data_IF_033942659229
#
_entry.id   IF_033942659229
#
_cell.length_a   1.000
_cell.length_b   1.000
_cell.length_c   1.000
_cell.angle_alpha   90.00
_cell.angle_beta   90.00
_cell.angle_gamma   90.00
#
_symmetry.space_group_name_H-M   'P 1'
#
loop_
_entity.id
_entity.type
_entity.pdbx_description
1 polymer ?
#
# COMPACT_ATOMS: atom_id res chain seq x y z
N UNK A 1 -9.44 6.67 -17.54
CA UNK A 1 -8.89 5.24 -16.95
C UNK A 1 -7.68 6.14 -15.69
N UNK A 2 -8.55 5.13 -14.54
CA UNK A 2 -7.75 5.36 -12.97
C UNK A 2 -6.35 4.92 -13.12
N UNK A 3 -4.95 5.55 -13.57
CA UNK A 3 -3.90 5.46 -13.07
C UNK A 3 -3.35 5.85 -12.00
N UNK A 4 -4.21 5.90 -10.89
CA UNK A 4 -3.62 6.34 -9.76
C UNK A 4 -3.22 5.22 -8.63
N UNK A 5 -1.76 4.97 -8.09
CA UNK A 5 -2.05 4.39 -7.05
C UNK A 5 -2.35 4.49 -5.81
N UNK A 6 -2.35 5.90 -5.32
CA UNK A 6 -3.38 6.49 -3.83
C UNK A 6 -4.69 5.90 -3.94
N UNK A 7 -5.39 6.28 -5.16
CA UNK A 7 -6.44 5.30 -4.90
C UNK A 7 -7.42 4.14 -4.41
N UNK A 8 -6.14 3.44 -5.27
CA UNK A 8 -5.77 1.86 -4.99
C UNK A 8 -5.77 1.34 -3.74
N UNK A 9 -4.90 2.07 -2.95
CA UNK A 9 -4.31 2.13 -1.81
C UNK A 9 -5.48 2.35 -0.78
N UNK A 10 -6.35 3.94 -1.26
CA UNK A 10 -7.41 4.16 -0.50
C UNK A 10 -8.75 3.47 -0.76
N UNK A 11 -8.69 2.34 -1.70
CA UNK A 11 -9.55 1.70 -1.67
C UNK A 11 -9.57 0.36 -0.88
N UNK A 12 -8.15 -0.36 -0.61
CA UNK A 12 -7.84 -1.20 -0.50
C UNK A 12 -7.86 -1.32 0.96
N UNK A 13 -6.78 -0.51 1.54
CA UNK A 13 -6.77 0.34 3.25
C UNK A 13 -7.57 0.76 3.64
N UNK A 14 -8.44 1.88 3.35
CA UNK A 14 -9.34 3.03 3.85
C UNK A 14 -10.32 2.30 3.99
N UNK A 15 -11.02 1.70 2.47
CA UNK A 15 -12.58 1.31 2.77
C UNK A 15 -12.69 -0.45 2.94
N UNK A 16 -11.83 -0.46 3.13
CA UNK A 16 -10.77 -2.39 3.41
C UNK A 16 -11.92 -2.94 2.47
N UNK A 17 -11.96 -2.62 1.08
CA UNK A 17 -12.51 -3.17 0.20
C UNK A 17 -11.80 -4.58 -0.24
N UNK A 18 -12.11 -5.51 -0.58
CA UNK A 18 -11.59 -6.66 -1.87
C UNK A 18 -11.06 -6.41 -2.95
N UNK A 19 -10.23 -6.89 -3.48
CA UNK A 19 -9.51 -6.62 -4.67
C UNK A 19 -10.53 -7.23 -5.60
N UNK A 20 -11.54 -8.01 -5.63
CA UNK A 20 -13.24 -8.20 -6.48
C UNK A 20 -13.90 -7.06 -6.15
N UNK A 21 -14.25 -6.36 -5.06
CA UNK A 21 -14.99 -5.03 -4.93
C UNK A 21 -14.38 -4.25 -5.87
N UNK A 22 -12.98 -3.64 -5.71
CA UNK A 22 -11.88 -2.44 -6.32
C UNK A 22 -12.10 -3.09 -8.28
N UNK A 23 -12.46 -4.46 -8.16
CA UNK A 23 -12.24 -4.75 -10.08
C UNK A 23 -13.07 -4.30 -10.17
N UNK A 24 -14.45 -4.70 -9.51
CA UNK A 24 -16.49 -4.15 -9.75
C UNK A 24 -16.37 -2.62 -9.80
N UNK A 25 -15.51 -2.12 -9.36
CA UNK A 25 -15.87 -0.71 -9.10
C UNK A 25 -14.62 0.10 -9.82
N UNK A 26 -14.05 -0.35 -10.22
CA UNK A 26 -12.96 0.11 -11.36
C UNK A 26 -13.55 -0.50 -12.63
N UNK A 27 -14.02 -1.08 -13.02
CA UNK A 27 -14.64 -2.09 -13.97
C UNK A 27 -13.47 -2.40 -15.26
N UNK A 28 -12.18 -3.09 -14.17
CA UNK A 28 -11.02 -3.76 -14.11
C UNK A 28 -11.38 -5.53 -14.07
N UNK A 29 -9.73 -6.35 -14.26
CA UNK A 29 -10.40 -7.45 -14.13
C UNK A 29 -9.31 -7.60 -12.43
N UNK A 30 -9.65 -8.32 -12.08
CA UNK A 30 -9.48 -8.65 -10.05
C UNK A 30 -7.97 -8.74 -10.32
N UNK A 31 -7.46 -9.53 -11.52
CA UNK A 31 -5.59 -9.92 -11.07
C UNK A 31 -4.92 -8.59 -11.75
N UNK A 32 -5.75 -7.86 -12.33
CA UNK A 32 -5.06 -6.44 -12.66
C UNK A 32 -4.66 -5.10 -10.87
N UNK A 33 -5.80 -6.01 -10.03
CA UNK A 33 -5.85 -4.66 -8.99
C UNK A 33 -4.94 -5.70 -8.10
N UNK A 34 -4.61 -7.03 -8.33
CA UNK A 34 -3.24 -7.32 -7.35
C UNK A 34 -2.47 -7.31 -7.77
N UNK A 35 -2.12 -7.75 -9.07
CA UNK A 35 -0.40 -6.76 -9.54
C UNK A 35 0.06 -5.45 -9.58
N UNK A 36 -1.14 -4.56 -9.62
CA UNK A 36 -1.09 -3.10 -9.23
C UNK A 36 -0.70 -3.00 -7.88
N UNK A 37 -1.82 -3.54 -6.60
CA UNK A 37 -1.45 -3.38 -5.24
C UNK A 37 0.11 -3.91 -5.29
N UNK A 38 0.53 -5.46 -5.47
CA UNK A 38 1.92 -5.65 -5.09
C UNK A 38 3.42 -4.91 -5.81
N UNK A 39 2.84 -4.52 -6.60
CA UNK A 39 3.82 -3.51 -7.72
C UNK A 39 4.05 -1.86 -6.71
N UNK A 40 2.74 -1.57 -6.58
CA UNK A 40 2.79 -0.55 -5.55
C UNK A 40 3.39 -0.46 -3.98
N UNK A 41 3.15 -1.57 -3.46
CA UNK A 41 3.93 -2.24 -2.47
C UNK A 41 5.77 -2.49 -2.80
N UNK A 42 6.00 -3.01 -3.61
CA UNK A 42 7.43 -3.43 -3.99
C UNK A 42 7.90 -1.86 -4.59
N UNK A 43 7.39 -0.82 -4.91
CA UNK A 43 7.86 0.22 -5.18
C UNK A 43 8.67 1.09 -3.89
N UNK A 44 7.39 1.25 -2.79
CA UNK A 44 7.30 1.57 -1.75
C UNK A 44 8.80 1.09 -0.64
N UNK A 45 8.52 -0.24 -0.76
CA UNK A 45 9.38 -1.51 0.16
C UNK A 45 10.74 -0.88 -0.39
N UNK A 46 11.07 -0.60 -1.54
CA UNK A 46 12.43 -0.95 -2.32
C UNK A 46 12.71 1.16 -2.19
N UNK A 47 11.79 1.93 -2.01
CA UNK A 47 12.23 3.44 -1.98
C UNK A 47 12.68 2.97 -0.14
N UNK A 48 12.38 2.56 0.98
CA UNK A 48 12.69 2.64 2.10
C UNK A 48 13.72 1.50 2.40
N UNK A 49 13.76 0.31 1.51
CA UNK A 49 15.35 -0.09 1.66
C UNK A 49 16.49 0.29 1.36
N UNK A 50 16.09 1.39 0.28
CA UNK A 50 17.40 1.84 -0.50
C UNK A 50 17.70 3.46 0.67
N UNK A 51 16.34 3.89 0.94
CA UNK A 51 17.07 5.24 1.74
C UNK A 51 17.50 4.44 3.38
N UNK A 52 17.00 3.61 3.86
CA UNK A 52 17.78 2.58 4.85
C UNK A 52 19.23 2.75 4.58
N UNK A 53 19.84 1.73 3.62
CA UNK A 53 20.80 1.41 3.30
C UNK A 53 21.75 2.96 3.63
N UNK A 54 20.94 3.71 2.59
CA UNK A 54 22.00 5.01 2.46
C UNK A 54 21.99 6.09 3.46
N UNK A 55 21.19 5.96 4.61
CA UNK A 55 20.89 6.89 5.82
C UNK A 55 21.40 6.56 7.29
N UNK A 56 20.95 4.93 6.95
CA UNK A 56 21.51 4.07 8.27
C UNK A 56 22.92 3.29 8.16
N UNK A 57 23.02 3.30 6.97
CA UNK A 57 24.13 2.15 6.65
C UNK A 57 24.40 1.01 7.31
N UNK A 58 23.01 0.64 6.73
CA UNK A 58 22.75 -0.97 6.87
C UNK A 58 22.90 -2.18 6.09
N UNK A 59 23.45 -3.23 6.13
CA UNK A 59 22.88 -4.33 5.12
C UNK A 59 21.30 -4.56 4.74
N UNK A 60 20.97 -5.00 3.61
CA UNK A 60 19.98 -5.14 3.16
C UNK A 60 19.76 -6.41 3.06
N UNK A 61 19.22 -7.53 4.46
CA UNK A 61 19.14 -8.61 4.49
C UNK A 61 18.23 -9.22 4.30
N UNK A 62 17.67 -10.65 3.45
CA UNK A 62 16.41 -11.01 3.32
C UNK A 62 15.55 -10.75 4.49
N UNK A 63 15.84 -11.17 5.77
CA UNK A 63 15.39 -11.09 6.80
C UNK A 63 14.96 -9.75 6.98
N UNK A 64 15.93 -8.54 7.04
CA UNK A 64 15.47 -6.79 7.05
C UNK A 64 14.55 -6.91 6.48
N UNK A 65 14.40 -7.01 5.05
CA UNK A 65 13.81 -6.34 3.86
C UNK A 65 12.26 -7.32 4.13
N UNK A 66 12.24 -8.11 4.73
CA UNK A 66 11.23 -9.59 4.84
C UNK A 66 10.36 -8.55 6.49
N UNK A 67 10.73 -7.47 7.12
CA UNK A 67 10.45 -7.03 8.55
C UNK A 67 10.12 -5.52 8.06
N UNK A 68 10.55 -4.89 7.31
CA UNK A 68 9.97 -3.63 6.22
C UNK A 68 8.99 -4.02 5.81
N UNK A 69 9.18 -5.09 4.90
CA UNK A 69 7.50 -4.94 4.61
C UNK A 69 6.21 -5.52 5.14
N UNK A 70 6.53 -5.83 6.44
CA UNK A 70 5.89 -5.91 7.36
C UNK A 70 5.48 -4.49 7.95
N UNK A 71 5.98 -4.09 8.53
CA UNK A 71 6.21 -2.86 9.23
C UNK A 71 5.75 -1.78 7.83
N UNK A 72 5.75 -1.60 6.74
CA UNK A 72 5.10 -1.80 5.36
C UNK A 72 3.34 -1.35 5.75
N UNK A 73 3.15 -2.86 6.07
CA UNK A 73 1.92 -3.35 5.39
C UNK A 73 0.72 -2.56 6.64
N UNK A 74 1.70 -2.88 8.07
CA UNK A 74 0.85 -2.15 9.07
C UNK A 74 0.74 -0.58 9.08
N UNK A 75 1.84 0.40 8.48
CA UNK A 75 2.04 1.34 8.65
C UNK A 75 0.89 2.15 7.31
N UNK A 76 0.88 1.81 6.47
CA UNK A 76 -0.45 1.66 5.13
C UNK A 76 -1.97 1.60 5.65
N UNK A 77 -2.10 0.47 6.52
CA UNK A 77 -3.54 -0.04 6.85
C UNK A 77 -3.79 0.92 8.14
N UNK A 78 -2.53 1.76 9.17
CA UNK A 78 -2.97 2.66 10.08
C UNK A 78 -3.18 3.83 9.15
N UNK A 79 -2.34 4.35 8.31
CA UNK A 79 -2.35 5.47 7.72
C UNK A 79 -3.52 5.78 6.96
N UNK A 80 -3.92 4.68 6.39
CA UNK A 80 -5.48 4.80 5.66
C UNK A 80 -6.68 4.92 6.53
N UNK A 81 -6.42 4.01 7.45
CA UNK A 81 -7.93 3.82 8.60
C UNK A 81 -7.65 5.15 9.59
N UNK A 82 -6.52 5.95 10.09
CA UNK A 82 -6.39 7.26 10.08
C UNK A 82 -7.39 8.11 9.37
N UNK A 83 -7.08 8.35 7.77
CA UNK A 83 -7.78 8.83 7.11
C UNK A 83 -8.95 8.48 6.84
N UNK A 84 -9.35 7.55 6.89
CA UNK A 84 -11.04 7.35 6.81
C UNK A 84 -11.27 7.75 8.22
N UNK A 85 -11.01 7.50 9.38
CA UNK A 85 -11.62 8.17 10.91
C UNK A 85 -11.85 9.84 10.34
N UNK A 86 -11.08 10.49 10.29
CA UNK A 86 -10.62 12.27 9.72
C UNK A 86 -11.93 12.43 8.90
N UNK A 87 -12.49 11.78 7.72
CA UNK A 87 -13.41 11.77 6.68
C UNK A 87 -14.69 11.75 6.97
N UNK A 88 -15.33 10.95 8.02
CA UNK A 88 -15.99 10.75 8.86
C UNK A 88 -17.09 12.15 9.59
N UNK A 89 -16.19 13.27 10.20
CA UNK A 89 -16.14 13.58 11.35
C UNK A 89 -16.75 15.14 10.52
N UNK A 90 -16.88 15.32 9.41
CA UNK A 90 -17.09 16.36 8.58
C UNK A 90 -18.61 16.79 7.91
N UNK A 91 -19.08 15.41 8.23
CA UNK A 91 -20.67 15.32 7.50
C UNK A 91 -21.80 16.32 8.96
#
# INVERSE_FOLDING_TARGET
MIRNKKTLLALYYGQQLTQQQIAQQLEIKQYTVSRRLSSTKEILLKAIAQWSQETLHISLTSPAVQQMSLVLEEWLQVQYDTKSALSQEHR
#
